data_IF_689506828356
#
_entry.id   IF_689506828356
#
_cell.length_a   1.000
_cell.length_b   1.000
_cell.length_c   1.000
_cell.angle_alpha   90.00
_cell.angle_beta   90.00
_cell.angle_gamma   90.00
#
_symmetry.space_group_name_H-M   'P 1'
#
loop_
_entity.id
_entity.type
_entity.pdbx_description
1 polymer ?
#
# COMPACT_ATOMS: atom_id res chain seq x y z
N UNK A 1 0.61 -9.80 3.06
CA UNK A 1 -0.50 -8.81 2.98
C UNK A 1 -1.80 -9.73 1.74
N UNK A 2 -1.77 -10.07 0.66
CA UNK A 2 -2.54 -10.44 -0.78
C UNK A 2 -3.30 -12.14 -0.17
N UNK A 3 -2.34 -12.73 0.14
CA UNK A 3 -2.02 -13.94 0.78
C UNK A 3 -4.26 -14.77 0.37
N UNK A 4 -4.77 -14.26 0.24
CA UNK A 4 -6.65 -14.53 0.17
C UNK A 4 -6.66 -14.13 -0.96
N UNK A 5 -6.30 -12.99 -2.11
CA UNK A 5 -6.88 -13.01 -2.98
C UNK A 5 -5.86 -13.16 -3.97
N UNK A 6 -4.59 -13.72 -4.03
CA UNK A 6 -3.77 -13.98 -4.67
C UNK A 6 -4.49 -14.91 -5.79
N UNK A 7 -4.69 -16.56 -5.58
CA UNK A 7 -5.21 -17.39 -5.89
C UNK A 7 -6.93 -17.33 -7.03
N UNK A 8 -7.56 -16.62 -6.19
CA UNK A 8 -8.74 -16.27 -6.95
C UNK A 8 -8.47 -15.47 -7.92
N UNK A 9 -7.62 -14.06 -7.66
CA UNK A 9 -7.02 -13.20 -9.17
C UNK A 9 -6.37 -14.47 -10.04
N UNK A 10 -5.58 -15.11 -9.85
CA UNK A 10 -5.05 -15.73 -10.64
C UNK A 10 -5.72 -17.00 -11.57
N UNK A 11 -6.90 -17.15 -11.30
CA UNK A 11 -7.60 -18.01 -12.36
C UNK A 11 -7.91 -16.87 -13.67
N UNK A 12 -7.77 -15.57 -13.31
CA UNK A 12 -7.73 -14.65 -14.49
C UNK A 12 -7.04 -13.80 -15.24
N UNK A 13 -5.66 -13.59 -13.96
CA UNK A 13 -4.52 -12.85 -14.17
C UNK A 13 -3.32 -13.51 -14.00
N UNK A 14 -2.54 -13.20 -14.88
CA UNK A 14 -1.16 -13.37 -14.37
C UNK A 14 -0.75 -12.29 -13.45
N UNK A 15 -0.82 -12.85 -11.70
CA UNK A 15 -0.56 -12.12 -10.70
C UNK A 15 1.10 -12.11 -10.91
N UNK A 16 1.49 -11.11 -10.65
CA UNK A 16 2.74 -10.58 -9.76
C UNK A 16 2.85 -9.94 -8.32
N UNK A 17 3.17 -11.04 -7.41
CA UNK A 17 3.69 -9.90 -5.92
C UNK A 17 4.61 -9.61 -5.50
N UNK A 18 4.79 -7.95 -5.19
CA UNK A 18 6.08 -7.59 -5.52
C UNK A 18 6.56 -7.50 -3.56
N UNK A 19 7.94 -7.98 -3.02
CA UNK A 19 8.50 -8.17 -1.86
C UNK A 19 9.38 -6.85 -2.20
N UNK A 20 9.33 -5.80 -1.51
CA UNK A 20 10.16 -4.78 -1.36
C UNK A 20 11.87 -5.10 -0.52
N UNK A 21 12.77 -4.94 -0.93
CA UNK A 21 14.42 -4.94 -0.68
C UNK A 21 13.89 -4.61 1.14
N UNK A 22 14.77 -5.16 1.44
CA UNK A 22 14.04 -5.46 2.91
C UNK A 22 12.94 -5.98 3.74
N UNK A 23 12.67 -6.71 2.76
CA UNK A 23 10.88 -6.77 3.45
C UNK A 23 10.64 -8.58 2.79
N UNK A 24 11.65 -9.20 2.51
CA UNK A 24 11.77 -10.78 1.63
C UNK A 24 12.42 -11.09 2.61
N UNK A 25 12.40 -12.34 3.30
CA UNK A 25 13.45 -12.86 4.36
C UNK A 25 14.38 -13.96 3.58
N UNK A 26 14.64 -14.22 2.29
CA UNK A 26 14.89 -14.79 1.10
C UNK A 26 16.48 -13.79 1.08
N UNK A 27 15.69 -12.69 1.17
CA UNK A 27 17.30 -11.98 0.36
C UNK A 27 17.71 -10.80 1.50
N UNK A 28 18.82 -10.42 2.17
CA UNK A 28 19.70 -10.10 2.78
C UNK A 28 20.05 -8.20 2.08
N UNK A 29 18.46 -7.74 1.82
CA UNK A 29 18.58 -6.19 1.23
C UNK A 29 18.27 -5.40 2.20
N UNK A 30 18.39 -4.29 1.99
CA UNK A 30 17.93 -2.94 2.72
C UNK A 30 16.78 -2.33 2.21
N UNK A 31 15.90 -1.67 2.36
CA UNK A 31 14.99 -1.16 1.84
C UNK A 31 16.03 0.45 1.34
N UNK A 32 15.97 1.15 -0.07
CA UNK A 32 16.40 1.97 -0.17
C UNK A 32 16.24 3.54 0.12
N UNK A 33 14.93 3.87 -0.86
CA UNK A 33 14.25 5.20 -1.27
C UNK A 33 12.76 4.35 -2.23
N UNK A 34 11.68 5.14 -1.59
CA UNK A 34 10.61 4.89 -2.68
C UNK A 34 11.08 5.27 -4.36
N UNK A 35 11.56 6.10 -4.40
CA UNK A 35 12.29 6.40 -6.04
C UNK A 35 13.19 5.12 -6.38
N UNK A 36 14.49 4.77 -5.74
CA UNK A 36 15.00 3.84 -6.08
C UNK A 36 14.18 2.04 -6.36
N UNK A 37 13.47 1.93 -5.53
CA UNK A 37 12.34 0.97 -5.46
C UNK A 37 11.54 0.89 -6.31
N UNK A 38 10.62 2.26 -6.40
CA UNK A 38 10.29 2.37 -7.70
C UNK A 38 10.67 1.74 -9.14
N UNK A 39 12.01 2.49 -9.48
CA UNK A 39 12.71 2.25 -10.69
C UNK A 39 12.97 0.87 -11.04
N UNK A 40 13.25 -0.13 -9.88
CA UNK A 40 13.72 -1.68 -9.75
C UNK A 40 12.31 -2.14 -10.40
N UNK A 41 10.73 -1.56 -9.77
CA UNK A 41 9.57 -2.58 -10.16
C UNK A 41 9.27 -2.34 -11.85
N UNK A 42 9.90 -1.11 -12.13
CA UNK A 42 9.43 -0.59 -13.38
C UNK A 42 10.78 -1.18 -14.31
N UNK A 43 12.25 -1.75 -13.88
CA UNK A 43 13.14 -2.55 -14.54
C UNK A 43 12.68 -3.83 -14.81
N UNK A 44 12.07 -4.22 -13.65
CA UNK A 44 11.35 -5.24 -13.66
C UNK A 44 10.42 -5.62 -14.82
N UNK A 45 9.06 -4.76 -14.58
CA UNK A 45 8.10 -4.62 -15.77
C UNK A 45 8.66 -4.52 -17.34
N UNK A 46 9.56 -3.61 -17.38
CA UNK A 46 10.25 -3.60 -19.01
C UNK A 46 10.76 -4.94 -19.16
N UNK A 47 11.66 -5.79 -18.39
CA UNK A 47 12.66 -6.90 -18.64
C UNK A 47 11.15 -8.11 -19.00
N UNK A 48 10.29 -8.43 -17.79
CA UNK A 48 9.75 -9.45 -18.00
C UNK A 48 8.33 -9.20 -18.50
N UNK A 49 8.00 -8.18 -18.81
CA UNK A 49 6.43 -7.80 -19.45
C UNK A 49 6.08 -6.59 -20.57
N UNK A 50 7.73 -6.26 -21.30
CA UNK A 50 7.73 -5.17 -22.49
C UNK A 50 7.52 -3.99 -21.83
N UNK A 51 7.38 -3.85 -20.75
CA UNK A 51 7.14 -2.38 -20.09
C UNK A 51 5.55 -2.43 -20.10
N UNK A 52 4.96 -3.26 -20.32
CA UNK A 52 3.10 -3.02 -19.81
C UNK A 52 2.81 -3.68 -19.24
N UNK A 53 1.44 -3.52 -18.58
CA UNK A 53 0.91 -4.44 -17.75
C UNK A 53 -0.53 -3.80 -17.97
N UNK A 54 -1.49 -5.06 -17.71
CA UNK A 54 -3.09 -4.29 -17.44
C UNK A 54 -3.40 -3.89 -15.94
N UNK A 55 -2.68 -4.03 -15.16
CA UNK A 55 -3.08 -3.32 -13.43
C UNK A 55 -1.89 -3.06 -12.77
N UNK A 56 -1.71 -2.10 -12.46
CA UNK A 56 -1.08 -2.42 -10.63
C UNK A 56 -1.34 -1.82 -9.38
N UNK A 57 -1.72 -2.28 -8.49
CA UNK A 57 -2.53 -2.39 -8.03
C UNK A 57 -1.74 -1.97 -6.22
N UNK A 58 -1.87 -1.19 -5.32
CA UNK A 58 -0.92 -0.80 -4.03
C UNK A 58 -1.96 -0.11 -2.97
N UNK A 59 -1.84 -1.22 -2.15
CA UNK A 59 -2.03 -1.03 -0.73
C UNK A 59 -1.53 -0.14 0.66
N UNK A 60 -2.44 0.75 0.94
CA UNK A 60 -1.66 2.28 1.95
C UNK A 60 -0.31 2.73 1.25
N UNK A 61 0.85 2.32 1.64
CA UNK A 61 1.82 3.04 1.54
C UNK A 61 2.06 2.41 -0.10
N UNK A 62 1.90 1.39 -0.34
CA UNK A 62 1.77 0.58 -1.76
C UNK A 62 1.56 1.31 -2.97
N UNK A 63 0.14 2.36 -2.56
CA UNK A 63 -0.51 3.27 -3.48
C UNK A 63 0.33 4.29 -4.00
N UNK A 64 1.36 4.54 -3.03
CA UNK A 64 2.53 5.70 -3.75
C UNK A 64 3.14 5.42 -4.27
N UNK A 65 3.69 4.03 -4.68
CA UNK A 65 4.61 3.34 -5.74
C UNK A 65 3.74 3.24 -7.28
N UNK A 66 2.27 3.04 -6.95
CA UNK A 66 1.53 2.92 -8.11
C UNK A 66 1.18 4.66 -8.72
N UNK A 67 1.11 5.44 -7.61
CA UNK A 67 1.32 6.94 -8.02
C UNK A 67 2.74 7.32 -8.52
N UNK A 68 3.62 7.51 -7.84
CA UNK A 68 5.07 7.63 -8.69
C UNK A 68 4.90 6.76 -10.03
N UNK A 69 4.80 5.55 -10.35
CA UNK A 69 4.68 4.75 -11.95
C UNK A 69 4.07 5.61 -12.83
N UNK A 70 2.68 6.10 -12.06
CA UNK A 70 1.51 6.88 -12.99
C UNK A 70 2.30 8.38 -13.50
N UNK A 71 2.71 8.75 -12.40
CA UNK A 71 4.09 10.35 -12.34
C UNK A 71 5.16 10.08 -13.59
N UNK A 72 5.59 9.04 -13.22
CA UNK A 72 6.88 8.91 -14.24
C UNK A 72 7.12 8.66 -15.52
N UNK A 73 5.82 7.60 -15.86
CA UNK A 73 5.70 7.18 -16.96
C UNK A 73 6.68 6.68 -18.20
N UNK A 74 7.28 5.81 -16.85
CA UNK A 74 8.45 4.65 -17.58
C UNK A 74 8.22 3.61 -17.99
N UNK A 75 6.68 2.75 -17.34
CA UNK A 75 6.42 1.56 -17.95
C UNK A 75 4.66 2.39 -18.42
N UNK A 76 4.15 1.35 -19.11
CA UNK A 76 2.80 1.68 -19.33
C UNK A 76 1.75 0.41 -18.15
N UNK A 77 0.58 1.09 -17.63
CA UNK A 77 -0.62 0.36 -17.01
C UNK A 77 -1.51 0.82 -17.41
N UNK A 78 -2.80 0.06 -17.79
CA UNK A 78 -3.97 -0.13 -18.67
C UNK A 78 -4.81 0.90 -17.61
N UNK A 79 -4.58 0.03 -15.73
CA UNK A 79 -5.37 0.71 -14.75
C UNK A 79 -3.89 0.60 -13.63
N UNK A 80 -4.41 1.67 -13.20
CA UNK A 80 -3.58 2.27 -11.72
C UNK A 80 -4.37 2.26 -11.11
N UNK A 81 -4.45 0.92 -9.46
CA UNK A 81 -5.40 1.10 -8.48
C UNK A 81 -4.75 1.39 -7.13
N UNK A 82 -5.34 2.27 -6.18
CA UNK A 82 -5.07 2.21 -5.17
C UNK A 82 -5.76 2.17 -4.05
N UNK A 83 -5.16 1.21 -3.20
CA UNK A 83 -6.41 0.70 -2.10
C UNK A 83 -5.88 1.47 -0.26
N UNK A 84 -6.60 2.37 0.24
CA UNK A 84 -6.56 3.26 0.93
C UNK A 84 -5.71 4.12 1.11
N UNK A 85 -4.62 4.68 0.23
CA UNK A 85 -3.47 5.13 0.42
C UNK A 85 -3.62 6.97 0.40
N UNK A 86 -2.57 7.33 2.04
CA UNK A 86 -3.31 8.36 2.52
C UNK A 86 -2.03 9.35 1.32
N UNK A 87 -1.35 9.62 0.28
CA UNK A 87 -0.21 9.92 -0.17
C UNK A 87 0.31 11.16 0.60
N UNK A 88 0.58 11.43 2.18
CA UNK A 88 0.82 11.96 2.72
C UNK A 88 2.49 12.25 2.24
N UNK A 89 2.51 14.02 2.49
CA UNK A 89 3.63 14.31 1.61
C UNK A 89 4.15 15.43 3.11
N UNK A 90 5.40 15.49 3.35
CA UNK A 90 5.91 16.59 4.81
C UNK A 90 7.49 17.09 4.31
N UNK A 91 8.08 18.27 4.72
CA UNK A 91 9.11 18.43 4.75
C UNK A 91 10.34 17.86 5.48
N UNK A 92 10.94 17.88 4.95
CA UNK A 92 12.23 16.46 5.33
C UNK A 92 12.46 16.31 7.04
N UNK A 93 12.39 17.67 7.45
CA UNK A 93 12.56 18.08 9.19
C UNK A 93 11.32 17.17 10.00
N UNK A 94 10.21 17.84 9.73
CA UNK A 94 9.10 16.97 10.21
C UNK A 94 8.80 15.37 10.02
N UNK A 95 9.12 15.05 8.63
CA UNK A 95 9.05 13.69 8.16
C UNK A 95 9.63 12.69 9.29
N UNK A 96 11.22 12.99 9.13
CA UNK A 96 12.19 13.10 10.15
C UNK A 96 11.93 12.68 11.57
N UNK A 97 10.98 13.58 12.25
CA UNK A 97 10.84 13.49 13.49
C UNK A 97 9.60 12.59 13.45
N UNK A 98 8.38 12.71 12.80
CA UNK A 98 6.77 11.52 12.74
C UNK A 98 8.07 10.25 12.49
N UNK A 99 9.15 10.13 11.64
CA UNK A 99 9.38 8.39 11.82
C UNK A 99 10.10 7.92 12.71
N UNK A 100 10.71 9.26 13.57
CA UNK A 100 11.90 9.15 14.81
C UNK A 100 10.46 8.55 15.75
N UNK A 101 9.16 9.17 15.80
CA UNK A 101 8.43 8.84 17.14
C UNK A 101 7.34 8.03 16.81
N UNK A 102 7.47 7.38 15.13
CA UNK A 102 6.41 6.09 15.07
C UNK A 102 7.36 4.81 14.74
N UNK A 103 8.26 5.38 14.78
CA UNK A 103 9.27 3.66 14.26
C UNK A 103 9.41 2.90 15.82
N UNK A 104 9.65 3.57 17.09
CA UNK A 104 9.35 2.95 18.30
C UNK A 104 8.16 1.73 18.41
N UNK A 105 7.16 2.64 18.23
CA UNK A 105 5.63 1.82 18.46
C UNK A 105 5.70 0.75 17.22
N UNK A 106 5.90 0.95 15.40
CA UNK A 106 5.49 0.23 14.55
C UNK A 106 6.36 -1.03 14.83
N UNK A 107 7.71 -0.78 14.64
CA UNK A 107 9.11 -1.99 14.91
C UNK A 107 8.49 -2.87 15.62
N UNK A 108 8.38 -2.72 17.03
CA UNK A 108 8.11 -3.89 17.90
C UNK A 108 6.72 -4.53 17.54
N UNK A 109 5.33 -3.81 17.18
CA UNK A 109 4.34 -4.34 16.94
C UNK A 109 4.37 -4.90 15.89
N UNK A 110 5.29 -4.99 14.57
CA UNK A 110 5.48 -5.50 13.29
C UNK A 110 6.16 -6.53 13.45
N UNK A 111 7.32 -6.93 14.60
CA UNK A 111 7.72 -7.90 14.81
C UNK A 111 7.63 -9.08 15.72
N UNK A 112 7.01 -8.42 16.57
CA UNK A 112 6.69 -9.50 17.90
C UNK A 112 4.85 -9.58 17.83
N UNK A 113 3.88 -8.67 17.51
CA UNK A 113 2.60 -8.29 17.48
C UNK A 113 2.11 -7.58 18.57
N UNK A 114 3.29 -6.69 19.27
CA UNK A 114 2.76 -6.41 20.92
C UNK A 114 3.37 -4.45 20.61
N UNK A 115 2.81 -3.66 21.02
CA UNK A 115 3.55 -2.35 21.29
C UNK A 115 4.39 -2.74 22.44
N UNK A 116 5.77 -1.64 22.98
CA UNK A 116 6.34 -1.61 24.04
C UNK A 116 5.43 -0.77 24.99
N UNK A 117 4.24 -0.30 24.85
CA UNK A 117 3.74 0.17 25.90
C UNK A 117 2.59 0.13 26.14
N UNK A 118 1.97 -0.80 27.64
CA UNK A 118 1.17 -1.86 27.64
C UNK A 118 0.04 -0.96 27.47
N UNK A 119 -0.42 0.39 27.90
CA UNK A 119 -1.51 0.88 27.45
C UNK A 119 -1.96 0.87 26.22
N UNK A 120 -1.09 1.02 25.37
CA UNK A 120 -1.88 0.45 23.83
C UNK A 120 -2.11 -1.03 23.22
N UNK A 121 -1.00 -1.93 24.08
CA UNK A 121 -1.63 -3.67 24.13
C UNK A 121 -3.41 -3.43 24.27
N UNK A 122 -3.63 -3.06 25.97
CA UNK A 122 -4.75 -2.71 26.74
C UNK A 122 -5.97 -2.02 25.40
N UNK A 123 -5.43 -0.96 24.90
CA UNK A 123 -6.29 -0.19 24.01
C UNK A 123 -6.79 -1.13 22.42
N UNK A 124 -5.88 -1.77 22.30
CA UNK A 124 -5.77 -2.51 21.28
C UNK A 124 -6.86 -3.87 21.21
N UNK A 125 -6.56 -4.45 22.19
CA UNK A 125 -7.36 -5.28 22.94
C UNK A 125 -9.14 -4.72 23.29
N UNK A 126 -9.09 -3.53 23.80
CA UNK A 126 -10.64 -3.34 24.02
C UNK A 126 -11.05 -3.33 22.40
N UNK A 127 -10.48 -2.42 21.25
CA UNK A 127 -11.05 -2.59 20.04
C UNK A 127 -11.45 -3.63 19.38
N UNK A 128 -10.27 -4.68 19.64
CA UNK A 128 -10.80 -5.98 19.05
C UNK A 128 -11.77 -6.85 19.72
N UNK A 129 -12.01 -6.23 20.72
CA UNK A 129 -13.48 -6.87 21.76
C UNK A 129 -14.80 -5.63 20.96
N UNK A 130 -14.80 -5.00 20.76
CA UNK A 130 -15.41 -3.60 19.87
C UNK A 130 -15.76 -4.15 19.06
N UNK A 131 -15.31 -4.31 18.18
CA UNK A 131 -15.09 -4.59 16.82
C UNK A 131 -15.55 -5.58 15.77
N UNK A 132 -16.17 -5.37 14.99
CA UNK A 132 -16.84 -6.68 13.97
C UNK A 132 -15.48 -7.25 13.06
N UNK A 133 -14.44 -7.95 13.96
CA UNK A 133 -13.53 -8.31 13.40
C UNK A 133 -12.36 -7.91 12.25
N UNK A 134 -12.61 -6.49 12.00
CA UNK A 134 -12.15 -5.98 11.37
C UNK A 134 -10.41 -5.30 11.72
N UNK A 135 -10.36 -5.12 13.19
CA UNK A 135 -8.74 -5.08 14.07
C UNK A 135 -7.99 -6.17 14.20
N UNK A 136 -8.68 -7.43 13.51
CA UNK A 136 -7.90 -8.41 13.61
C UNK A 136 -7.56 -8.94 12.16
N UNK A 137 -8.46 -8.86 11.10
CA UNK A 137 -8.39 -9.14 10.02
C UNK A 137 -7.20 -7.99 9.23
N UNK A 138 -7.02 -6.94 9.98
CA UNK A 138 -6.17 -5.81 9.36
C UNK A 138 -4.71 -6.01 9.92
N UNK A 139 -4.84 -6.63 11.05
CA UNK A 139 -3.57 -6.84 12.09
C UNK A 139 -2.60 -8.17 10.86
N UNK A 140 -3.59 -9.04 10.67
CA UNK A 140 -3.72 -10.08 10.13
C UNK A 140 -3.16 -10.46 8.43
N UNK A 141 -3.79 -9.47 7.95
CA UNK A 141 -2.94 -8.85 6.59
C UNK A 141 -1.96 -7.86 6.83
N UNK A 142 -1.60 -6.79 7.81
CA UNK A 142 -0.25 -6.33 8.06
C UNK A 142 0.87 -7.46 8.39
N UNK A 143 0.69 -8.09 9.32
CA UNK A 143 1.80 -9.33 9.70
C UNK A 143 1.85 -10.24 9.37
N UNK A 144 1.06 -10.85 7.80
CA UNK A 144 0.80 -12.00 7.55
C UNK A 144 0.58 -13.24 8.94
N UNK A 145 -0.37 -14.38 8.24
CA UNK A 145 -0.93 -15.60 8.96
C UNK A 145 0.42 -16.15 9.25
N UNK A 146 0.82 -15.69 10.56
CA UNK A 146 1.54 -16.75 11.13
C UNK A 146 3.44 -16.49 10.71
N UNK A 147 3.54 -15.73 9.83
CA UNK A 147 5.10 -15.26 9.03
C UNK A 147 5.97 -14.68 10.40
N UNK A 148 6.78 -14.79 10.52
CA UNK A 148 7.95 -14.39 11.18
C UNK A 148 8.51 -12.79 10.57
N UNK A 149 8.01 -12.02 11.08
CA UNK A 149 8.69 -11.05 10.61
C UNK A 149 10.06 -10.42 11.34
N UNK A 150 10.47 -11.04 12.14
CA UNK A 150 12.11 -10.41 12.54
C UNK A 150 13.07 -10.17 12.08
N UNK A 151 13.16 -10.81 10.95
CA UNK A 151 14.21 -10.22 9.39
C UNK A 151 13.97 -9.11 8.96
N UNK A 152 12.76 -8.06 9.08
CA UNK A 152 12.79 -6.90 8.58
C UNK A 152 13.79 -5.87 10.15
N UNK A 153 14.78 -5.73 9.54
CA UNK A 153 15.24 -4.12 10.16
C UNK A 153 14.92 -3.02 10.70
N UNK A 154 15.24 -2.23 11.41
CA UNK A 154 14.89 -0.99 12.32
C UNK A 154 15.31 -0.52 10.83
N UNK A 155 16.25 -0.51 9.55
CA UNK A 155 16.57 0.65 9.32
C UNK A 155 15.66 0.48 7.69
N UNK A 156 15.42 -0.81 7.00
CA UNK A 156 14.56 -0.76 6.36
C UNK A 156 13.19 0.06 6.29
N UNK A 157 12.57 -0.37 7.31
CA UNK A 157 11.42 0.47 8.14
C UNK A 157 11.40 1.93 8.22
N UNK A 158 12.26 2.14 8.95
CA UNK A 158 12.86 3.72 8.81
C UNK A 158 12.96 4.38 7.92
N UNK A 159 13.75 4.03 6.60
CA UNK A 159 13.69 4.07 5.48
C UNK A 159 12.33 4.25 4.62
N UNK A 160 11.75 3.46 4.73
CA UNK A 160 10.20 2.50 3.81
C UNK A 160 9.70 4.44 4.49
N UNK A 161 8.95 4.63 6.00
CA UNK A 161 8.43 5.77 5.90
C UNK A 161 9.06 6.86 5.82
N UNK A 162 10.29 7.00 5.98
CA UNK A 162 10.74 8.45 6.11
C UNK A 162 10.90 9.10 4.14
N UNK A 163 11.11 8.07 3.67
CA UNK A 163 11.72 7.78 1.80
C UNK A 163 9.66 8.45 1.45
N UNK A 164 8.98 7.73 1.94
CA UNK A 164 7.39 7.90 1.72
C UNK A 164 6.91 9.58 1.95
N UNK A 165 7.17 9.72 3.32
CA UNK A 165 6.82 10.85 3.69
C UNK A 165 7.29 12.62 2.75
N UNK A 166 8.63 12.03 2.08
CA UNK A 166 9.64 13.14 1.86
C UNK A 166 9.08 12.95 -0.14
N UNK A 167 9.11 12.25 -0.33
CA UNK A 167 8.99 11.68 -1.98
C UNK A 167 7.86 12.73 -2.37
N UNK A 168 8.14 13.49 -3.42
CA UNK A 168 7.27 14.17 -3.96
C UNK A 168 6.00 13.22 -5.23
N UNK A 169 4.81 13.71 -5.03
CA UNK A 169 4.31 13.35 -6.01
C UNK A 169 3.64 14.31 -6.90
N UNK A 170 3.27 14.09 -7.89
CA UNK A 170 3.02 15.86 -8.84
C UNK A 170 1.67 15.57 -8.48
N UNK A 171 1.36 17.28 -8.61
CA UNK A 171 -0.05 17.12 -8.82
C UNK A 171 -0.51 16.92 -10.23
N UNK A 172 -1.97 16.60 -10.56
CA UNK A 172 -2.61 16.69 -12.22
C UNK A 172 -2.08 15.83 -12.62
N UNK A 173 -1.32 14.71 -11.94
CA UNK A 173 -0.62 13.07 -12.97
C UNK A 173 -1.93 12.98 -13.81
N UNK A 174 -1.60 12.56 -15.34
CA UNK A 174 -2.27 12.58 -16.14
C UNK A 174 -2.09 11.50 -17.18
N UNK A 175 -1.74 10.24 -16.91
CA UNK A 175 -0.48 8.97 -17.89
C UNK A 175 -1.53 8.85 -18.77
N UNK A 176 -0.80 8.88 -20.42
CA UNK A 176 -1.60 8.54 -21.21
C UNK A 176 -2.24 7.16 -21.31
N UNK A 177 -3.51 6.84 -21.60
CA UNK A 177 -3.76 5.75 -21.88
C UNK A 177 -3.76 4.82 -20.05
N UNK A 178 -3.59 5.27 -19.66
CA UNK A 178 -4.08 4.73 -17.77
C UNK A 178 -5.21 5.44 -17.28
N UNK A 179 -6.22 4.55 -16.83
CA UNK A 179 -6.86 4.75 -15.94
C UNK A 179 -6.76 5.22 -14.56
N UNK A 180 -6.56 6.09 -13.33
CA UNK A 180 -6.27 5.93 -12.07
C UNK A 180 -8.16 5.54 -11.28
N UNK A 181 -7.66 4.51 -10.63
CA UNK A 181 -9.04 3.96 -9.64
C UNK A 181 -8.40 3.93 -8.19
N UNK A 182 -9.22 4.56 -7.14
CA UNK A 182 -9.03 4.74 -5.87
C UNK A 182 -9.99 4.02 -5.25
N UNK A 183 -9.63 3.08 -4.11
CA UNK A 183 -10.44 2.35 -3.58
C UNK A 183 -11.03 3.31 -2.11
N UNK A 184 -11.90 4.55 -2.15
CA UNK A 184 -11.99 4.79 -0.96
C UNK A 184 -12.66 4.97 -0.27
N UNK A 185 -12.16 4.43 1.45
CA UNK A 185 -12.38 4.32 2.61
C UNK A 185 -13.02 5.96 2.78
N UNK A 186 -14.41 5.81 2.78
CA UNK A 186 -15.11 7.32 3.78
C UNK A 186 -14.78 7.09 5.07
N UNK A 187 -14.14 6.09 5.86
CA UNK A 187 -14.39 6.65 7.31
C UNK A 187 -12.45 7.30 7.38
N UNK A 188 -11.89 7.42 6.83
CA UNK A 188 -10.55 7.57 6.30
C UNK A 188 -10.45 9.16 6.40
N UNK A 189 -11.86 9.56 5.92
CA UNK A 189 -12.72 10.99 6.20
C UNK A 189 -11.81 11.99 4.30
N UNK A 190 -12.60 12.93 4.49
CA UNK A 190 -12.39 14.08 3.29
C UNK A 190 -11.73 14.81 3.08
N UNK A 191 -10.40 14.40 3.79
CA UNK A 191 -9.24 15.37 3.39
C UNK A 191 -8.46 14.65 2.57
N UNK A 192 -8.49 13.24 2.48
CA UNK A 192 -8.09 12.24 1.34
C UNK A 192 -8.89 11.87 -0.06
N UNK A 193 -9.90 12.48 0.26
CA UNK A 193 -10.84 12.86 -1.16
C UNK A 193 -9.97 14.03 -2.24
N UNK A 194 -9.60 15.11 -0.72
CA UNK A 194 -9.51 16.48 -1.61
C UNK A 194 -7.83 16.10 -2.29
N UNK A 195 -6.96 15.38 -1.41
CA UNK A 195 -5.43 14.66 -2.10
C UNK A 195 -5.55 13.81 -3.21
N UNK A 196 -6.33 13.00 -3.38
CA UNK A 196 -6.57 12.19 -4.47
C UNK A 196 -7.10 13.19 -5.90
N UNK A 197 -7.61 14.25 -5.40
CA UNK A 197 -7.89 15.05 -6.87
C UNK A 197 -7.26 16.12 -7.11
N UNK A 198 -6.13 16.32 -6.10
CA UNK A 198 -5.04 16.94 -6.31
C UNK A 198 -4.17 16.63 -6.98
N UNK A 199 -3.84 15.15 -6.59
CA UNK A 199 -2.56 14.14 -7.24
C UNK A 199 -2.93 13.71 -8.64
N UNK A 200 -4.59 13.63 -8.59
CA UNK A 200 -4.95 12.92 -10.17
C UNK A 200 -5.44 13.75 -10.89
N UNK A 201 -5.53 13.71 -12.20
CA UNK A 201 -6.54 14.76 -13.10
C UNK A 201 -7.97 14.18 -13.18
N UNK A 202 -7.82 13.49 -13.08
CA UNK A 202 -9.34 12.48 -13.96
C UNK A 202 -9.64 11.02 -12.30
N UNK A 203 -9.59 11.04 -11.39
CA UNK A 203 -9.42 9.56 -10.44
C UNK A 203 -11.10 9.30 -10.65
N UNK A 204 -11.39 7.92 -11.25
CA UNK A 204 -12.40 7.53 -10.29
C UNK A 204 -12.30 6.90 -8.99
N UNK A 205 -13.12 7.36 -7.95
CA UNK A 205 -13.40 6.78 -7.13
C UNK A 205 -14.51 6.29 -6.65
N UNK A 206 -14.09 4.59 -5.91
CA UNK A 206 -15.00 3.61 -5.66
C UNK A 206 -14.89 3.44 -4.09
N UNK A 207 -15.57 4.90 -3.70
CA UNK A 207 -16.56 4.85 -2.54
C UNK A 207 -17.02 3.95 -1.59
N UNK A 208 -16.15 3.75 -0.43
CA UNK A 208 -16.87 2.65 0.60
C UNK A 208 -17.10 3.25 1.41
N UNK A 209 -18.35 2.66 2.13
CA UNK A 209 -18.44 2.90 4.09
C UNK A 209 -17.80 1.89 5.04
N UNK A 210 -16.91 2.25 4.57
CA UNK A 210 -15.52 0.94 5.16
C UNK A 210 -14.44 1.79 6.01
N UNK A 211 -14.16 1.24 6.83
CA UNK A 211 -12.49 1.71 7.60
C UNK A 211 -11.10 1.74 6.36
N UNK A 212 -10.16 1.86 6.71
CA UNK A 212 -8.72 1.49 5.61
C UNK A 212 -8.66 0.18 5.65
N UNK A 213 -8.53 -0.17 4.44
CA UNK A 213 -8.18 -1.72 3.58
C UNK A 213 -9.43 -2.54 4.22
N UNK A 214 -10.83 -2.16 4.62
CA UNK A 214 -11.65 -3.31 5.24
C UNK A 214 -12.02 -4.18 4.60
N UNK A 215 -11.90 -3.17 2.78
CA UNK A 215 -12.38 -4.06 1.65
C UNK A 215 -11.44 -5.32 1.15
N UNK A 216 -10.13 -5.59 1.35
CA UNK A 216 -9.49 -6.39 1.05
C UNK A 216 -8.95 -7.33 2.58
N UNK A 217 -8.93 -6.30 3.74
CA UNK A 217 -8.75 -7.39 5.14
C UNK A 217 -9.81 -8.45 5.47
N UNK A 218 -10.95 -7.69 5.00
CA UNK A 218 -12.29 -8.21 5.95
C UNK A 218 -13.18 -9.27 4.47
N UNK A 219 -13.56 -8.21 3.40
CA UNK A 219 -13.94 -8.88 1.98
C UNK A 219 -13.11 -9.13 1.12
N UNK A 220 -12.39 -10.55 1.36
CA UNK A 220 -11.25 -10.71 0.11
C UNK A 220 -12.10 -10.96 -1.30
N UNK A 221 -13.53 -11.61 -1.24
CA UNK A 221 -14.43 -11.58 -2.48
C UNK A 221 -14.18 -10.75 -3.00
N UNK A 222 -15.13 -9.14 -2.41
CA UNK A 222 -15.66 -8.35 -3.02
C UNK A 222 -14.56 -7.41 -3.76
N UNK A 223 -13.24 -7.30 -2.84
CA UNK A 223 -11.87 -7.04 -3.56
C UNK A 223 -11.70 -7.48 -4.67
N UNK A 224 -11.87 -8.63 -4.80
CA UNK A 224 -11.50 -9.34 -6.34
C UNK A 224 -12.62 -9.66 -7.27
N UNK A 225 -13.57 -9.41 -7.29
CA UNK A 225 -14.98 -8.65 -7.97
C UNK A 225 -14.76 -7.16 -8.43
N UNK A 226 -13.64 -6.61 -7.16
CA UNK A 226 -13.94 -4.99 -7.74
C UNK A 226 -13.09 -4.72 -9.00
N UNK A 227 -11.49 -5.26 -8.76
CA UNK A 227 -10.81 -4.97 -9.08
C UNK A 227 -10.58 -5.94 -10.91
N UNK A 228 -11.40 -7.22 -10.49
CA UNK A 228 -11.84 -7.60 -12.35
C UNK A 228 -12.95 -6.95 -13.04
N UNK A 229 -13.93 -6.21 -12.33
CA UNK A 229 -14.85 -5.59 -12.92
C UNK A 229 -14.02 -4.10 -13.54
N UNK A 230 -13.08 -3.68 -12.73
CA UNK A 230 -11.83 -2.48 -13.18
C UNK A 230 -11.11 -3.10 -14.74
N UNK A 231 -10.70 -4.27 -14.61
CA UNK A 231 -9.62 -4.56 -15.48
C UNK A 231 -10.72 -4.85 -15.99
N UNK A 232 -12.11 -5.55 -16.76
CA UNK A 232 -12.74 -5.51 -17.93
C UNK A 232 -13.04 -4.48 -18.58
N UNK A 233 -12.69 -3.36 -18.16
CA UNK A 233 -13.57 -2.20 -18.75
C UNK A 233 -12.77 -2.06 -19.96
N UNK A 234 -12.10 -2.40 -20.42
CA UNK A 234 -11.22 -2.13 -21.81
C UNK A 234 -11.46 -3.42 -22.42
#
# INVERSE_FOLDING_TARGET
>A
NFGKVIEPLAETFRVACVSYDGFDETEQTQFPTMIEETAKIEEYIKEHYDGKICAAYGCSLGGSFVGLMAARGVIHMDYGILGGSDLDQSAKLPAKLMTALMLPMIYPFLTTGRFRLPFLNRKLEKWRKAGDGYVDAFIGMMRGAGVDLSFITKESLRNQFYSDLITPLADAINPAGTEIHILYALKMGEKYRARYHRHFAHPVLHELDMQHEELLAVHPKEWVELIEDICRQK
#
